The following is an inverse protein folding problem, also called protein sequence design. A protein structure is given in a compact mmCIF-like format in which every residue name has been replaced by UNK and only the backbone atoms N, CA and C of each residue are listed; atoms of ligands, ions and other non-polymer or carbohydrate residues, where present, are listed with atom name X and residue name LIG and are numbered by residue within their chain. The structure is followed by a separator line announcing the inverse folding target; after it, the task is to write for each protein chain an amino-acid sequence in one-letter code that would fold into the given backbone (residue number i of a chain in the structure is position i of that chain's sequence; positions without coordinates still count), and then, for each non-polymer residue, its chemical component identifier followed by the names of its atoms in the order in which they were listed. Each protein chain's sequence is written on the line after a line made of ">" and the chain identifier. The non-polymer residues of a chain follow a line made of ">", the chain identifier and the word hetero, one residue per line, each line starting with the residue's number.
data_IF_148138408939
#
_entry.id   IF_148138408939
#
_cell.length_a   1.000
_cell.length_b   1.000
_cell.length_c   1.000
_cell.angle_alpha   90.00
_cell.angle_beta   90.00
_cell.angle_gamma   90.00
#
_symmetry.space_group_name_H-M   'P 1'
#
loop_
_entity.id
_entity.type
_entity.pdbx_description
1 polymer ?
#
# COMPACT_ATOMS: atom_id res chain seq x y z
N UNK A 1 12.72 16.13 -1.93
CA UNK A 1 12.49 14.88 -1.88
C UNK A 1 11.63 14.54 -1.58
N UNK A 2 11.04 13.02 -1.60
CA UNK A 2 9.46 12.62 -1.87
C UNK A 2 8.69 12.94 -0.87
N UNK A 3 7.35 12.47 -1.06
CA UNK A 3 6.56 13.29 -0.25
C UNK A 3 5.34 11.65 0.25
N UNK A 4 4.91 11.46 1.53
CA UNK A 4 4.34 10.70 1.25
C UNK A 4 3.07 10.81 1.07
N UNK A 5 2.23 11.68 1.34
CA UNK A 5 0.49 12.33 1.25
C UNK A 5 0.36 12.08 -0.48
N UNK A 6 1.56 12.13 -1.78
CA UNK A 6 1.16 11.87 -2.78
C UNK A 6 1.00 10.38 -3.15
N UNK A 7 2.53 9.96 -2.13
CA UNK A 7 2.51 8.23 -2.35
C UNK A 7 1.37 7.53 -1.95
N UNK A 8 0.01 8.06 -0.83
CA UNK A 8 -0.52 7.52 0.00
C UNK A 8 -1.40 7.64 -1.04
N UNK A 9 -2.00 9.13 -1.29
CA UNK A 9 -3.12 9.65 -2.08
C UNK A 9 -3.31 8.20 -3.44
N UNK A 10 -1.71 8.28 -4.14
CA UNK A 10 -1.46 7.65 -5.66
C UNK A 10 -1.79 5.99 -4.77
N UNK A 11 -2.14 5.50 -4.06
CA UNK A 11 -1.77 3.96 -3.73
C UNK A 11 -3.44 3.38 -3.01
N UNK A 12 -4.08 4.97 -2.38
CA UNK A 12 -5.40 4.66 -1.78
C UNK A 12 -6.58 4.41 -2.55
N UNK A 13 -6.27 4.82 -4.16
CA UNK A 13 -7.08 4.74 -5.16
C UNK A 13 -7.64 3.33 -5.79
N UNK A 14 -6.06 2.68 -5.57
CA UNK A 14 -5.88 0.92 -5.25
C UNK A 14 -6.34 0.28 -4.37
N UNK A 15 -6.60 0.76 -3.30
CA UNK A 15 -6.96 0.13 -1.55
C UNK A 15 -8.39 0.37 -1.81
N UNK A 16 -9.08 -1.47 -1.41
CA UNK A 16 -10.24 -1.52 -0.87
C UNK A 16 -11.20 -0.58 0.17
N UNK A 17 -11.90 -0.21 0.09
CA UNK A 17 -12.99 0.30 1.00
C UNK A 17 -13.09 -1.00 2.11
N UNK A 18 -14.58 -0.87 2.43
CA UNK A 18 -14.93 -1.42 3.71
C UNK A 18 -15.06 -3.23 3.44
N UNK A 19 -14.61 -3.77 4.49
CA UNK A 19 -14.95 -5.53 4.39
C UNK A 19 -14.79 -5.90 5.25
N UNK A 20 -15.86 -6.91 5.13
CA UNK A 20 -15.79 -7.18 6.63
C UNK A 20 -16.95 -8.77 6.29
N UNK A 21 -16.31 -10.06 6.13
CA UNK A 21 -16.78 -11.35 5.66
C UNK A 21 -16.39 -12.57 6.43
N UNK A 22 -17.53 -12.91 6.24
CA UNK A 22 -18.08 -14.41 7.63
C UNK A 22 -16.59 -14.94 7.03
N UNK A 23 -15.86 -15.71 8.28
CA UNK A 23 -14.90 -17.30 7.94
C UNK A 23 -13.50 -16.37 7.00
N UNK A 24 -13.41 -15.22 7.24
CA UNK A 24 -11.70 -14.57 6.81
C UNK A 24 -10.90 -14.23 8.35
N UNK A 25 -9.89 -15.01 7.94
CA UNK A 25 -8.75 -14.32 8.71
C UNK A 25 -8.28 -13.14 8.79
N UNK A 26 -9.19 -12.74 8.01
CA UNK A 26 -8.63 -10.32 8.25
C UNK A 26 -9.51 -9.64 8.66
N UNK A 27 -11.29 -10.63 8.98
CA UNK A 27 -12.05 -9.74 9.99
C UNK A 27 -12.23 -8.45 9.09
N UNK A 28 -12.90 -7.68 10.03
CA UNK A 28 -13.29 -6.19 9.58
C UNK A 28 -11.69 -5.72 9.02
N UNK A 29 -11.86 -5.10 7.80
CA UNK A 29 -10.78 -4.22 7.66
C UNK A 29 -11.00 -2.94 6.71
N UNK A 30 -11.08 -2.00 6.71
CA UNK A 30 -10.61 -0.62 6.01
C UNK A 30 -9.45 -0.16 5.82
N UNK A 31 -9.74 -0.15 4.26
CA UNK A 31 -8.66 0.54 3.93
C UNK A 31 -7.26 -0.08 3.90
N UNK A 32 -7.56 -2.03 3.62
CA UNK A 32 -6.09 -2.25 3.61
C UNK A 32 -5.54 -2.39 5.63
N UNK A 33 -6.21 -2.11 6.56
CA UNK A 33 -6.14 -1.81 8.05
C UNK A 33 -6.90 -3.04 8.38
N UNK A 34 -6.42 -4.15 8.84
CA UNK A 34 -7.38 -5.57 9.62
C UNK A 34 -7.48 -4.99 11.10
N UNK A 35 -8.69 -4.85 11.38
CA UNK A 35 -9.22 -4.63 12.99
C UNK A 35 -8.22 -5.82 14.00
N UNK A 36 -8.45 -6.93 13.82
CA UNK A 36 -7.56 -8.09 14.29
C UNK A 36 -6.57 -7.97 14.54
N UNK A 37 -5.92 -7.40 13.34
CA UNK A 37 -4.26 -7.75 13.54
C UNK A 37 -3.58 -5.88 14.58
N UNK A 38 -4.59 -4.73 14.21
CA UNK A 38 -4.47 -4.18 14.75
C UNK A 38 -5.68 -3.33 15.89
N UNK A 39 -6.42 -3.79 16.85
CA UNK A 39 -7.18 -3.84 17.52
C UNK A 39 -6.80 -2.81 18.67
N UNK A 40 -6.44 -2.03 18.39
CA UNK A 40 -6.16 -1.17 19.36
C UNK A 40 -5.84 0.48 18.57
N UNK A 41 -6.26 0.50 17.34
CA UNK A 41 -6.25 1.91 16.91
C UNK A 41 -7.43 2.87 16.91
N UNK A 42 -7.61 3.77 17.34
CA UNK A 42 -8.82 4.44 17.39
C UNK A 42 -9.59 4.92 16.32
N UNK A 43 -9.18 4.63 15.40
CA UNK A 43 -10.18 5.04 14.49
C UNK A 43 -11.40 4.07 14.20
N UNK A 44 -10.93 2.56 14.63
CA UNK A 44 -11.89 1.70 14.99
C UNK A 44 -13.64 2.23 15.61
N UNK A 45 -13.43 2.88 16.76
CA UNK A 45 -14.14 4.01 17.60
C UNK A 45 -14.79 4.34 16.95
N UNK A 46 -14.43 5.02 15.41
CA UNK A 46 -15.06 6.00 14.71
C UNK A 46 -16.27 5.29 13.86
N UNK A 47 -15.67 4.37 13.39
CA UNK A 47 -16.66 3.52 12.70
C UNK A 47 -17.47 2.62 13.36
N UNK A 48 -17.22 2.52 14.79
CA UNK A 48 -18.06 1.91 15.60
C UNK A 48 -19.25 2.71 16.09
N UNK A 49 -18.98 4.12 16.54
CA UNK A 49 -19.70 4.86 16.74
C UNK A 49 -21.02 5.19 15.58
N UNK A 50 -20.23 4.91 13.94
CA UNK A 50 -21.61 4.92 12.89
C UNK A 50 -21.95 3.98 12.78
N UNK A 51 -22.02 2.89 12.63
CA UNK A 51 -22.70 1.28 12.49
C UNK A 51 -23.11 1.25 13.96
N UNK A 52 -23.16 2.09 14.74
CA UNK A 52 -24.17 2.00 16.23
C UNK A 52 -25.92 2.39 15.61
N UNK A 53 -26.05 3.42 15.05
CA UNK A 53 -26.68 3.83 14.30
C UNK A 53 -27.92 3.24 13.05
N UNK A 54 -27.39 2.32 13.27
CA UNK A 54 -28.12 1.04 12.26
C UNK A 54 -28.45 -0.39 12.84
N UNK A 55 -29.91 -0.59 13.09
CA UNK A 55 -30.35 -1.63 13.51
C UNK A 55 -29.56 -2.82 13.24
N UNK A 56 -29.17 -2.90 11.28
CA UNK A 56 -28.25 -4.00 11.08
C UNK A 56 -27.38 -3.15 10.05
N UNK A 57 -26.05 -3.04 10.52
CA UNK A 57 -25.12 -2.93 9.16
C UNK A 57 -25.45 -3.71 8.16
N UNK A 58 -24.97 -3.22 6.93
CA UNK A 58 -24.74 -3.97 5.95
C UNK A 58 -24.21 -3.80 4.69
N UNK A 59 -23.82 -4.41 3.59
CA UNK A 59 -22.81 -4.20 2.20
C UNK A 59 -23.56 -2.93 1.86
N UNK A 60 -25.07 -2.42 1.58
CA UNK A 60 -25.78 -0.92 1.39
C UNK A 60 -25.11 -0.01 2.12
N UNK A 61 -24.53 0.43 3.01
CA UNK A 61 -23.39 0.83 3.80
C UNK A 61 -22.15 1.30 3.98
N UNK A 62 -21.48 0.36 3.40
CA UNK A 62 -19.84 0.41 3.08
C UNK A 62 -19.60 1.51 2.66
N UNK A 63 -20.24 2.30 1.39
CA UNK A 63 -19.97 3.41 0.94
C UNK A 63 -19.99 4.86 1.73
N UNK A 64 -21.24 4.47 2.26
CA UNK A 64 -21.34 5.67 3.45
C UNK A 64 -20.37 5.91 4.57
N UNK A 65 -20.03 4.63 5.14
CA UNK A 65 -18.62 4.24 6.31
C UNK A 65 -17.54 4.70 5.65
N UNK A 66 -17.24 4.67 4.26
CA UNK A 66 -15.92 4.85 3.67
C UNK A 66 -15.67 6.38 3.33
N UNK A 67 -16.82 6.87 3.30
CA UNK A 67 -16.71 8.10 3.34
C UNK A 67 -17.04 9.21 3.68
N UNK A 68 -17.52 8.82 4.74
CA UNK A 68 -17.63 9.22 6.94
C UNK A 68 -15.96 9.12 6.98
N UNK A 69 -15.13 8.20 6.94
CA UNK A 69 -14.06 7.67 7.57
C UNK A 69 -13.10 8.76 6.97
N UNK A 70 -13.14 9.14 5.25
CA UNK A 70 -11.97 9.49 4.63
C UNK A 70 -12.25 11.20 4.85
N UNK A 71 -13.67 11.74 5.33
CA UNK A 71 -14.04 13.26 5.46
C UNK A 71 -14.04 13.28 7.34
N UNK A 72 -13.58 11.96 8.27
CA UNK A 72 -12.99 12.55 9.78
C UNK A 72 -11.75 12.52 9.52
N UNK A 73 -11.37 13.59 10.12
CA UNK A 73 -9.85 14.37 10.54
C UNK A 73 -8.87 13.53 11.22
N UNK A 74 -9.66 12.85 12.51
CA UNK A 74 -8.96 11.94 13.06
C UNK A 74 -8.77 10.71 12.41
N UNK A 75 -9.92 10.10 11.94
CA UNK A 75 -9.85 8.96 11.36
C UNK A 75 -8.30 9.14 10.63
N UNK A 76 -8.33 9.48 9.25
CA UNK A 76 -7.17 10.23 8.85
C UNK A 76 -5.91 10.40 9.02
N UNK A 77 -5.78 10.88 10.07
CA UNK A 77 -4.92 11.37 10.93
C UNK A 77 -3.95 9.96 11.43
N UNK A 78 -4.97 9.08 12.08
CA UNK A 78 -4.46 7.74 12.78
C UNK A 78 -4.35 6.84 11.26
N UNK A 79 -5.04 7.09 10.26
CA UNK A 79 -4.53 6.12 8.79
C UNK A 79 -3.41 6.51 8.71
N UNK A 80 -2.85 7.69 8.36
CA UNK A 80 -1.90 8.64 7.71
C UNK A 80 -0.41 8.02 8.83
N UNK A 81 -0.78 8.09 9.94
CA UNK A 81 0.61 7.97 11.01
C UNK A 81 0.40 5.97 10.99
N UNK A 82 -0.55 5.52 10.92
CA UNK A 82 -0.39 3.84 10.72
C UNK A 82 0.11 3.62 9.23
N UNK A 83 0.19 3.87 8.30
CA UNK A 83 1.20 4.66 6.99
C UNK A 83 2.40 4.52 6.93
N UNK A 84 2.35 5.92 7.48
CA UNK A 84 3.99 6.10 7.57
C UNK A 84 4.93 4.95 8.46
N UNK A 85 3.88 4.98 9.42
CA UNK A 85 5.33 4.18 10.45
C UNK A 85 5.02 2.16 9.90
N UNK A 86 4.51 1.88 9.37
CA UNK A 86 4.28 0.37 8.92
C UNK A 86 4.91 0.40 7.44
N UNK A 87 4.88 1.56 6.24
CA UNK A 87 5.56 1.27 5.37
C UNK A 87 6.61 2.34 4.73
N UNK A 88 6.19 3.41 4.90
CA UNK A 88 6.95 4.77 4.36
C UNK A 88 7.99 4.69 5.26
N UNK A 89 8.21 5.01 6.28
CA UNK A 89 9.41 5.25 7.20
C UNK A 89 10.32 4.08 7.17
N UNK A 90 9.99 2.50 6.74
CA UNK A 90 10.59 1.27 6.80
C UNK A 90 10.99 1.45 5.65
N UNK A 91 10.97 2.20 4.23
CA UNK A 91 11.23 1.77 2.61
C UNK A 91 12.02 3.60 2.96
N UNK A 92 12.39 4.46 4.23
CA UNK A 92 12.73 5.52 4.57
C UNK A 92 12.50 6.35 3.14
N UNK A 93 11.35 6.61 2.74
CA UNK A 93 10.24 7.39 1.93
C UNK A 93 11.03 8.87 1.61
N UNK A 94 11.36 9.51 2.49
CA UNK A 94 11.78 10.87 2.47
C UNK A 94 13.03 11.28 2.44
N UNK A 95 14.08 10.08 2.28
CA UNK A 95 15.39 9.75 2.02
C UNK A 95 15.22 9.30 -0.06
N UNK A 96 14.20 9.58 -0.80
CA UNK A 96 14.14 9.02 -1.69
C UNK A 96 13.94 10.89 -2.58
N UNK A 97 14.86 10.79 -3.44
CA UNK A 97 14.59 12.17 -4.49
C UNK A 97 13.94 12.19 -5.21
N UNK A 98 13.39 10.90 -5.67
CA UNK A 98 12.45 11.04 -7.02
C UNK A 98 11.16 10.51 -6.33
N UNK A 99 10.21 11.57 -6.52
CA UNK A 99 8.56 11.29 -6.31
C UNK A 99 8.21 9.82 -7.05
N UNK A 100 8.11 9.69 -8.10
CA UNK A 100 8.13 8.72 -9.33
C UNK A 100 8.51 7.16 -8.54
N UNK A 101 9.75 7.31 -8.00
CA UNK A 101 10.49 5.92 -7.63
C UNK A 101 10.10 5.47 -5.99
N UNK A 102 9.60 6.79 -5.06
CA UNK A 102 9.08 6.96 -4.29
C UNK A 102 7.73 6.30 -4.50
N UNK A 103 6.80 6.63 -4.87
CA UNK A 103 5.56 6.20 -5.41
C UNK A 103 5.47 4.75 -5.45
N UNK A 104 5.92 4.82 -6.58
CA UNK A 104 6.23 2.98 -6.93
C UNK A 104 6.45 1.96 -6.19
N UNK A 105 7.81 2.29 -5.51
CA UNK A 105 8.09 1.25 -4.12
C UNK A 105 7.38 1.61 -2.98
N UNK A 106 6.50 2.82 -2.63
CA UNK A 106 5.77 2.68 -1.31
C UNK A 106 4.44 1.57 -1.59
N UNK A 107 3.84 2.27 -3.28
CA UNK A 107 2.50 1.02 -3.40
C UNK A 107 3.09 -0.46 -3.31
N UNK A 108 4.41 -0.67 -3.83
CA UNK A 108 4.55 -2.52 -4.17
C UNK A 108 5.12 -2.71 -2.07
N UNK A 109 5.52 -2.07 -1.18
CA UNK A 109 5.50 -2.40 0.23
C UNK A 109 4.08 -2.39 0.46
N UNK A 110 3.19 -1.78 0.40
CA UNK A 110 1.64 -1.66 0.78
C UNK A 110 0.91 -3.21 0.46
N UNK A 111 1.03 -3.38 -1.10
CA UNK A 111 0.48 -4.01 -1.69
C UNK A 111 1.36 -5.71 -1.52
N UNK A 112 2.29 -5.94 -1.68
CA UNK A 112 3.21 -7.08 -1.71
C UNK A 112 4.30 -7.33 -0.20
N UNK A 113 4.25 -6.35 1.09
CA UNK A 113 5.26 -6.10 1.94
C UNK A 113 6.51 -5.54 1.43
N UNK A 114 6.84 -4.49 2.32
CA UNK A 114 7.99 -4.04 2.47
C UNK A 114 9.87 -4.93 2.15
N UNK A 115 9.64 -6.08 2.37
CA UNK A 115 10.94 -6.93 2.56
C UNK A 115 10.72 -7.47 0.80
N UNK A 116 9.77 -7.61 0.35
CA UNK A 116 9.57 -8.09 -1.14
C UNK A 116 9.91 -6.34 -1.93
N UNK A 117 9.21 -5.73 -1.82
CA UNK A 117 9.43 -4.18 -2.50
C UNK A 117 11.30 -3.64 -2.57
N UNK A 118 11.81 -3.92 -1.64
CA UNK A 118 12.97 -3.10 -1.20
C UNK A 118 13.90 -4.88 -2.06
N UNK A 119 13.52 -5.74 -1.69
CA UNK A 119 14.66 -6.63 -2.29
C UNK A 119 14.56 -6.72 -4.28
N UNK A 120 13.27 -6.31 -4.43
CA UNK A 120 12.88 -5.98 -6.00
C UNK A 120 14.32 -4.58 -6.06
N UNK A 121 13.80 -3.64 -5.83
CA UNK A 121 14.91 -2.28 -6.22
C UNK A 121 16.31 -2.89 -6.39
N UNK A 122 16.41 -3.35 -5.09
CA UNK A 122 17.44 -3.91 -4.78
C UNK A 122 18.70 -4.69 -5.60
N UNK A 123 17.64 -5.81 -6.21
CA UNK A 123 17.54 -6.67 -7.62
C UNK A 123 18.17 -5.47 -8.90
N UNK A 124 17.40 -4.79 -9.27
CA UNK A 124 17.04 -3.99 -10.58
C UNK A 124 18.59 -3.05 -10.10
N UNK A 125 19.29 -2.53 -8.89
CA UNK A 125 20.39 -1.87 -8.69
C UNK A 125 21.42 -2.89 -9.07
N UNK A 126 21.55 -3.78 -9.21
CA UNK A 126 22.33 -4.59 -9.04
C UNK A 126 23.70 -4.78 -7.93
N UNK A 127 22.71 -4.88 -6.23
CA UNK A 127 23.48 -4.52 -5.62
C UNK A 127 22.83 -5.23 -4.72
N UNK A 128 23.91 -5.86 -3.41
CA UNK A 128 23.46 -6.65 -2.14
C UNK A 128 21.72 -6.54 -1.88
N UNK A 129 21.21 -7.99 -2.08
CA UNK A 129 19.67 -7.71 -1.87
C UNK A 129 19.29 -8.66 -0.05
N UNK A 130 19.53 -7.69 0.56
CA UNK A 130 19.23 -8.09 1.81
C UNK A 130 17.88 -7.21 2.29
N UNK A 131 17.21 -7.42 1.58
CA UNK A 131 15.83 -6.75 2.01
C UNK A 131 15.89 -5.28 2.83
N UNK A 132 16.97 -4.71 3.22
CA UNK A 132 16.89 -3.82 4.28
C UNK A 132 17.08 -2.17 3.38
N UNK A 133 16.29 -1.28 3.17
CA UNK A 133 16.95 -0.14 2.69
C UNK A 133 17.56 0.72 3.44
N UNK A 134 19.00 0.60 3.34
CA UNK A 134 20.47 1.17 4.13
C UNK A 134 20.82 2.32 3.02
N UNK A 135 21.75 3.17 3.94
CA UNK A 135 22.30 4.12 3.50
C UNK A 135 22.54 3.76 1.56
N UNK A 136 23.25 2.27 1.83
CA UNK A 136 23.87 2.52 0.43
C UNK A 136 22.45 1.99 -0.58
N UNK A 137 22.19 1.43 -0.16
CA UNK A 137 20.27 1.12 -1.16
C UNK A 137 19.72 2.72 -1.71
N UNK A 138 19.47 3.47 -0.62
CA UNK A 138 19.47 4.99 -0.76
C UNK A 138 20.49 5.79 -1.61
N UNK A 139 21.70 5.78 -1.47
CA UNK A 139 22.59 6.38 -2.40
C UNK A 139 22.38 6.04 -4.38
N UNK A 140 22.28 4.93 -3.78
CA UNK A 140 21.88 3.70 -5.44
C UNK A 140 21.06 4.20 -6.06
N UNK A 141 19.64 4.49 -5.27
CA UNK A 141 18.04 4.75 -6.13
C UNK A 141 18.75 6.02 -6.56
N UNK A 142 18.92 7.34 -5.67
CA UNK A 142 18.97 8.45 -5.83
C UNK A 142 20.40 8.50 -6.78
N UNK A 143 21.00 7.84 -7.12
CA UNK A 143 22.24 7.76 -8.28
C UNK A 143 21.35 7.69 -9.59
N UNK A 144 20.84 7.34 -9.84
CA UNK A 144 19.90 6.76 -11.00
C UNK A 144 18.73 7.67 -11.28
N UNK A 145 18.53 7.79 -12.88
CA UNK A 145 17.53 8.43 -13.34
C UNK A 145 15.90 8.23 -12.64
N UNK A 146 15.74 9.04 -12.41
CA UNK A 146 13.96 8.74 -11.26
C UNK A 146 12.88 7.70 -12.15
N UNK A 147 13.23 8.12 -13.62
CA UNK A 147 11.89 7.69 -14.19
C UNK A 147 12.02 6.18 -14.96
N UNK A 148 13.54 6.16 -15.49
CA UNK A 148 13.76 4.67 -15.83
C UNK A 148 13.82 3.59 -14.56
N UNK A 149 14.14 4.11 -13.46
CA UNK A 149 14.34 3.16 -12.44
C UNK A 149 13.07 2.73 -11.90
N UNK A 150 11.66 3.92 -11.88
CA UNK A 150 10.85 3.89 -11.42
C UNK A 150 9.96 2.99 -12.82
N UNK A 151 10.10 3.07 -13.88
CA UNK A 151 9.62 2.24 -14.79
C UNK A 151 10.47 0.90 -14.82
N UNK A 152 11.26 0.42 -14.52
CA UNK A 152 12.18 -1.02 -14.22
C UNK A 152 11.51 -1.46 -13.04
N UNK A 153 11.02 -0.84 -11.93
CA UNK A 153 10.18 -1.14 -11.03
C UNK A 153 9.15 -1.83 -11.20
N UNK A 154 8.69 -0.97 -12.10
CA UNK A 154 7.21 -1.39 -12.78
C UNK A 154 7.21 -2.64 -13.52
N UNK A 155 8.14 -2.83 -14.39
CA UNK A 155 8.74 -3.96 -15.02
C UNK A 155 8.60 -5.53 -13.93
N UNK A 156 9.25 -4.85 -13.27
CA UNK A 156 9.69 -5.79 -11.93
C UNK A 156 8.70 -6.69 -11.56
N UNK A 157 7.62 -5.24 -10.59
CA UNK A 157 6.60 -6.26 -10.25
C UNK A 157 5.75 -6.55 -11.14
N UNK A 158 4.94 -6.30 -12.27
CA UNK A 158 4.39 -6.90 -13.13
C UNK A 158 4.88 -8.24 -13.69
N UNK A 159 6.01 -8.33 -13.37
CA UNK A 159 6.53 -9.63 -13.97
C UNK A 159 6.69 -11.12 -12.27
N UNK A 160 6.51 -10.32 -11.33
CA UNK A 160 6.23 -11.32 -10.20
C UNK A 160 4.90 -11.14 -10.05
N UNK A 161 3.43 -10.34 -10.61
CA UNK A 161 2.18 -10.86 -10.41
C UNK A 161 2.19 -11.34 -11.63
N UNK A 162 2.92 -12.06 -13.01
CA UNK A 162 2.49 -12.73 -13.57
C UNK A 162 3.27 -13.95 -13.09
N UNK A 163 4.13 -14.35 -12.82
CA UNK A 163 4.93 -15.45 -11.70
C UNK A 163 3.58 -16.11 -10.74
N UNK A 164 3.49 -15.38 -9.92
CA UNK A 164 2.43 -15.68 -9.07
C UNK A 164 1.09 -15.96 -9.65
N UNK A 165 0.07 -15.02 -10.75
CA UNK A 165 -0.88 -15.76 -11.36
C UNK A 165 -0.67 -17.25 -11.64
N UNK A 166 0.51 -17.51 -12.04
CA UNK A 166 0.16 -19.35 -12.95
C UNK A 166 0.53 -19.49 -11.37
N UNK A 167 -0.03 -19.20 -10.43
CA UNK A 167 0.06 -20.47 -9.06
C UNK A 167 -1.15 -20.23 -8.50
N UNK A 168 -2.28 -21.48 -8.26
CA UNK A 168 -3.11 -21.54 -7.49
C UNK A 168 -3.94 -20.64 -8.65
N UNK A 169 -5.53 -20.27 -7.35
CA UNK A 169 -6.63 -19.33 -8.15
C UNK A 169 -5.88 -18.15 -8.18
N UNK A 170 -4.76 -17.64 -8.06
CA UNK A 170 -4.48 -16.04 -8.52
C UNK A 170 -4.57 -15.59 -9.70
N UNK A 171 -4.89 -16.18 -10.73
CA UNK A 171 -4.86 -15.95 -12.17
C UNK A 171 -6.21 -14.88 -12.21
N UNK A 172 -7.20 -15.21 -11.33
CA UNK A 172 -8.12 -14.13 -11.76
C UNK A 172 -8.27 -12.94 -11.29
N UNK A 173 -7.02 -12.92 -10.80
CA UNK A 173 -6.25 -11.25 -9.80
C UNK A 173 -5.47 -10.23 -10.70
N UNK A 174 -4.56 -11.05 -11.74
CA UNK A 174 -3.78 -10.88 -12.74
C UNK A 174 -4.15 -9.39 -13.13
N UNK A 175 -5.28 -9.24 -13.88
CA UNK A 175 -5.98 -8.17 -14.41
C UNK A 175 -6.34 -7.18 -13.75
N UNK A 176 -6.58 -6.78 -12.78
CA UNK A 176 -6.55 -5.59 -11.46
C UNK A 176 -5.01 -5.54 -11.15
N UNK A 177 -4.34 -6.30 -10.76
CA UNK A 177 -2.86 -6.25 -10.46
C UNK A 177 -2.02 -5.44 -11.53
N UNK A 178 -2.01 -5.64 -12.87
CA UNK A 178 -1.26 -5.17 -13.66
C UNK A 178 -1.77 -3.72 -14.36
N UNK A 179 -3.52 -3.97 -13.78
CA UNK A 179 -3.94 -1.93 -14.10
C UNK A 179 -3.56 -1.49 -13.16
N UNK A 180 -3.13 -1.80 -11.83
CA UNK A 180 -2.77 -1.45 -10.56
C UNK A 180 -1.29 -0.61 -11.06
N UNK A 181 -0.44 -1.76 -11.60
CA UNK A 181 0.86 -1.10 -12.09
C UNK A 181 1.29 -0.57 -12.72
N UNK A 182 -0.18 0.12 -13.77
CA UNK A 182 0.02 0.95 -14.90
C UNK A 182 0.39 2.11 -14.75
N UNK A 183 -0.35 2.44 -13.41
CA UNK A 183 -0.75 3.89 -12.92
C UNK A 183 0.59 4.53 -12.70
N UNK A 184 1.68 3.57 -12.43
CA UNK A 184 2.81 3.91 -11.56
C UNK A 184 3.92 4.01 -12.61
N UNK A 185 3.76 4.09 -14.18
CA UNK A 185 4.59 4.35 -15.28
C UNK A 185 4.76 6.01 -15.52
N UNK A 186 5.67 6.01 -15.85
CA UNK A 186 6.43 7.58 -16.17
C UNK A 186 7.15 7.94 -17.45
#
# INVERSE_FOLDING_TARGET
>A
MAELSIAESKTLKWEGGYCNVAGDRGGETIFGIARNMHPKLSLWGIMDTYKRNYESFRKAHYKELEKLCLGNAEFKKEMDNFYRKEFWDKIKGDLIESQEVANALYDFAVNSGVSKAVKSIQEILGIAVDGNLGAKTIAAINSKDGKELCNKLCDKRAAFFEAIAKKGENAKFLKGWLNRVKDFYV
#
